data_IF_213965782731
#
_entry.id   IF_213965782731
#
_cell.length_a   1.000
_cell.length_b   1.000
_cell.length_c   1.000
_cell.angle_alpha   90.00
_cell.angle_beta   90.00
_cell.angle_gamma   90.00
#
_symmetry.space_group_name_H-M   'P 1'
#
loop_
_entity.id
_entity.type
_entity.pdbx_description
1 polymer ?
#
# COMPACT_ATOMS: atom_id res chain seq x y z
N UNK A 1 -12.96 -12.64 13.51
CA UNK A 1 -12.30 -11.94 13.76
C UNK A 1 -13.15 -10.85 14.45
N UNK A 2 -12.43 -10.51 15.80
CA UNK A 2 -13.14 -9.18 16.60
C UNK A 2 -12.69 -7.84 15.82
N UNK A 3 -13.30 -7.10 15.81
CA UNK A 3 -12.96 -5.24 15.19
C UNK A 3 -11.78 -5.21 15.84
N UNK A 4 -11.98 -4.99 17.82
CA UNK A 4 -10.55 -5.19 18.30
C UNK A 4 -9.46 -5.35 17.89
N UNK A 5 -9.27 -6.87 17.70
CA UNK A 5 -8.61 -7.95 17.52
C UNK A 5 -7.47 -7.59 15.99
N UNK A 6 -8.41 -6.75 15.07
CA UNK A 6 -7.94 -6.13 13.79
C UNK A 6 -7.06 -4.59 14.04
N UNK A 7 -7.30 -3.55 14.57
CA UNK A 7 -6.97 -2.64 14.64
C UNK A 7 -5.80 -2.72 15.58
N UNK A 8 -5.59 -3.99 16.72
CA UNK A 8 -4.38 -4.36 17.84
C UNK A 8 -3.39 -4.58 16.49
N UNK A 9 -3.92 -5.33 15.92
CA UNK A 9 -3.10 -5.92 14.71
C UNK A 9 -2.51 -5.14 13.43
N UNK A 10 -3.03 -3.71 12.63
CA UNK A 10 -3.03 -2.60 12.49
C UNK A 10 -2.08 -1.68 13.13
N UNK A 11 -2.51 -1.66 14.22
CA UNK A 11 -1.34 -0.87 14.53
C UNK A 11 0.11 -1.20 15.07
N UNK A 12 -0.05 -2.94 15.96
CA UNK A 12 1.54 -3.43 16.13
C UNK A 12 2.05 -3.57 14.87
N UNK A 13 2.22 -3.98 13.31
CA UNK A 13 2.86 -4.14 12.42
C UNK A 13 2.98 -2.89 11.67
N UNK A 14 1.86 -1.69 11.59
CA UNK A 14 2.13 -0.79 10.85
C UNK A 14 2.68 -0.71 9.46
N UNK A 15 2.46 -1.90 9.18
CA UNK A 15 3.32 -2.08 7.66
C UNK A 15 1.80 -2.70 6.45
N UNK A 16 2.09 -1.87 5.44
CA UNK A 16 1.33 -1.63 4.10
C UNK A 16 2.35 -2.15 2.73
N UNK A 17 1.38 -2.80 2.08
CA UNK A 17 1.65 -3.18 0.78
C UNK A 17 0.28 -2.46 -0.42
N UNK A 18 0.89 -1.65 -0.66
CA UNK A 18 0.01 -0.59 -1.95
C UNK A 18 0.46 -1.28 -3.36
N UNK A 19 -0.43 -2.37 -4.06
CA UNK A 19 -0.14 -2.76 -5.01
C UNK A 19 -0.85 -2.13 -6.08
N UNK A 20 0.07 -1.46 -7.18
CA UNK A 20 -0.75 -0.74 -8.05
C UNK A 20 -0.43 -0.96 -9.30
N UNK A 21 -1.60 -0.66 -10.34
CA UNK A 21 -1.40 -1.36 -11.64
C UNK A 21 -0.57 0.19 -12.34
N UNK A 22 -0.02 -0.28 -13.66
CA UNK A 22 1.07 0.43 -14.35
C UNK A 22 0.30 2.21 -15.21
N UNK A 23 -1.09 2.08 -14.90
CA UNK A 23 -1.69 3.18 -15.14
C UNK A 23 -0.97 4.45 -14.21
N UNK A 24 -1.22 5.81 -15.11
CA UNK A 24 -0.72 6.93 -14.32
C UNK A 24 -1.42 7.00 -13.62
N UNK A 25 -2.86 7.14 -13.37
CA UNK A 25 -3.97 7.42 -11.83
C UNK A 25 -3.46 6.53 -10.62
N UNK A 26 -2.97 5.28 -10.93
CA UNK A 26 -2.89 4.06 -10.20
C UNK A 26 -1.27 4.56 -9.57
N UNK A 27 -0.52 4.94 -10.25
CA UNK A 27 1.02 5.24 -10.02
C UNK A 27 1.02 6.50 -9.20
N UNK A 28 0.14 7.74 -9.34
CA UNK A 28 0.36 8.38 -8.92
C UNK A 28 -0.78 8.33 -7.34
N UNK A 29 -1.76 7.83 -7.07
CA UNK A 29 -2.24 7.52 -6.20
C UNK A 29 -1.68 6.56 -4.97
N UNK A 30 -0.78 5.46 -5.51
CA UNK A 30 0.35 4.96 -4.90
C UNK A 30 1.57 5.71 -4.14
N UNK A 31 1.93 6.96 -5.15
CA UNK A 31 2.81 7.83 -4.60
C UNK A 31 2.24 8.97 -3.52
N UNK A 32 1.35 8.87 -3.67
CA UNK A 32 0.40 9.94 -2.64
C UNK A 32 0.07 9.12 -1.62
N UNK A 33 -0.38 7.83 -1.32
CA UNK A 33 -0.46 6.69 -0.35
C UNK A 33 0.89 6.79 0.27
N UNK A 34 1.71 6.03 -0.59
CA UNK A 34 2.72 6.19 0.46
C UNK A 34 3.41 7.24 0.68
N UNK A 35 4.11 8.63 0.19
CA UNK A 35 4.04 9.62 0.73
C UNK A 35 3.10 10.16 2.69
N UNK A 36 1.82 9.97 2.42
CA UNK A 36 1.17 10.33 3.47
C UNK A 36 1.30 9.06 4.67
N UNK A 37 1.49 8.14 4.15
CA UNK A 37 1.57 6.53 5.29
C UNK A 37 3.46 6.69 5.80
N UNK A 38 3.86 6.75 5.18
CA UNK A 38 4.99 7.39 5.35
C UNK A 38 5.39 8.42 6.48
N UNK A 39 4.97 9.65 6.16
CA UNK A 39 5.06 10.81 7.08
C UNK A 39 4.05 10.35 8.11
N UNK A 40 3.86 9.00 8.30
CA UNK A 40 3.27 8.95 9.63
C UNK A 40 3.87 7.54 10.31
N UNK A 41 4.72 7.30 10.21
CA UNK A 41 5.63 6.50 10.62
C UNK A 41 5.58 4.53 9.92
N UNK A 42 4.80 4.89 8.74
CA UNK A 42 4.22 3.43 8.92
C UNK A 42 5.22 2.69 7.61
N UNK A 43 5.63 1.09 8.13
CA UNK A 43 6.50 0.63 6.83
C UNK A 43 5.85 0.61 5.19
N UNK A 44 5.84 1.36 4.26
CA UNK A 44 4.60 1.05 3.43
C UNK A 44 5.62 0.74 2.15
N UNK A 45 5.41 -0.18 1.29
CA UNK A 45 5.80 -0.89 0.19
C UNK A 45 4.63 -0.42 -0.89
N UNK A 46 5.57 -0.38 -2.34
CA UNK A 46 4.45 -0.01 -3.30
C UNK A 46 5.31 -0.94 -4.25
N UNK A 47 4.41 -2.59 -4.84
CA UNK A 47 4.66 -2.93 -5.64
C UNK A 47 3.34 -2.71 -7.16
N UNK A 48 4.05 -2.79 -7.73
CA UNK A 48 3.66 -2.77 -9.16
C UNK A 48 3.06 -3.94 -9.45
N UNK A 49 1.74 -4.36 -9.63
CA UNK A 49 1.72 -5.93 -10.34
C UNK A 49 2.13 -6.14 -11.60
N UNK A 50 3.10 -7.21 -11.46
CA UNK A 50 3.55 -7.88 -13.07
C UNK A 50 3.21 -8.41 -13.82
N UNK A 51 1.45 -8.73 -13.56
CA UNK A 51 1.28 -9.00 -14.44
C UNK A 51 0.38 -7.92 -15.51
N UNK A 52 0.59 -6.71 -15.00
CA UNK A 52 0.53 -5.64 -16.06
C UNK A 52 1.88 -5.64 -16.93
N UNK A 53 2.84 -5.61 -16.88
CA UNK A 53 4.14 -5.44 -17.30
C UNK A 53 4.45 -6.59 -18.01
N UNK A 54 3.92 -7.48 -18.07
CA UNK A 54 4.09 -9.12 -19.13
C UNK A 54 3.04 -8.45 -20.48
N UNK A 55 1.98 -8.11 -20.27
CA UNK A 55 0.91 -7.89 -21.17
C UNK A 55 0.69 -6.68 -21.86
N UNK A 56 2.18 -5.80 -22.44
CA UNK A 56 2.69 -4.82 -23.09
C UNK A 56 3.56 -4.91 -23.69
#
# INVERSE_FOLDING_TARGET
MNERSFIDFIESYRSFTVVSDCSLDSLLSAGILFKNLSEHGWDVRVNLDPKVLVDY
#
